data_IF_466671054944
#
_entry.id   IF_466671054944
#
_cell.length_a   1.000
_cell.length_b   1.000
_cell.length_c   1.000
_cell.angle_alpha   90.00
_cell.angle_beta   90.00
_cell.angle_gamma   90.00
#
_symmetry.space_group_name_H-M   'P 1'
#
loop_
_entity.id
_entity.type
_entity.pdbx_description
1 polymer ?
#
# COMPACT_ATOMS: atom_id res chain seq x y z
N UNK A 1 -3.78 0.76 -4.99
CA UNK A 1 -4.02 2.39 -4.90
C UNK A 1 -2.85 3.41 -5.69
N UNK A 2 -1.65 3.02 -5.78
CA UNK A 2 -0.32 4.30 -6.02
C UNK A 2 -0.86 3.78 -7.73
N UNK A 3 -1.21 3.00 -8.59
CA UNK A 3 -1.50 2.48 -9.79
C UNK A 3 -2.77 3.83 -9.95
N UNK A 4 -3.97 3.32 -9.30
CA UNK A 4 -5.12 3.98 -9.72
C UNK A 4 -4.65 5.79 -9.27
N UNK A 5 -4.10 5.78 -8.18
CA UNK A 5 -3.45 7.32 -7.94
C UNK A 5 -2.76 7.95 -9.55
N UNK A 6 -2.34 7.00 -9.97
CA UNK A 6 -1.07 7.76 -11.60
C UNK A 6 -1.56 7.76 -12.28
N UNK A 7 -2.44 6.59 -12.56
CA UNK A 7 -3.12 6.37 -13.88
C UNK A 7 -5.15 6.70 -13.70
N UNK A 8 -5.26 7.67 -14.97
CA UNK A 8 -6.40 8.66 -15.21
C UNK A 8 -7.48 7.35 -15.73
N UNK A 9 -7.27 6.39 -15.93
CA UNK A 9 -8.11 5.68 -17.18
C UNK A 9 -8.17 4.73 -16.18
N UNK A 10 -7.90 4.75 -14.84
CA UNK A 10 -8.25 3.54 -13.58
C UNK A 10 -9.44 4.32 -13.12
N UNK A 11 -10.28 3.06 -13.26
CA UNK A 11 -11.95 3.46 -12.91
C UNK A 11 -11.85 4.00 -10.95
N UNK A 12 -10.89 3.53 -10.08
CA UNK A 12 -11.03 4.30 -9.02
C UNK A 12 -9.91 5.36 -8.80
N UNK A 13 -9.52 6.29 -9.84
CA UNK A 13 -8.45 7.16 -9.93
C UNK A 13 -9.15 8.28 -8.92
N UNK A 14 -10.43 8.83 -9.44
CA UNK A 14 -10.94 10.36 -8.52
C UNK A 14 -11.53 9.61 -7.16
N UNK A 15 -11.19 7.97 -6.35
CA UNK A 15 -12.62 7.70 -5.13
C UNK A 15 -10.57 7.85 -4.30
N UNK A 16 -9.48 7.27 -5.11
CA UNK A 16 -8.02 7.40 -4.84
C UNK A 16 -7.66 8.96 -4.60
N UNK A 17 -8.04 10.25 -5.13
CA UNK A 17 -7.40 10.97 -5.38
C UNK A 17 -8.45 12.21 -4.52
N UNK A 18 -10.15 11.85 -4.33
CA UNK A 18 -10.63 12.38 -3.00
C UNK A 18 -9.72 11.99 -2.17
N UNK A 19 -9.57 10.89 -1.63
CA UNK A 19 -9.62 10.07 -0.19
C UNK A 19 -7.69 10.74 -0.03
N UNK A 20 -7.41 11.10 -0.80
CA UNK A 20 -5.69 11.44 -0.48
C UNK A 20 -5.78 13.14 -0.15
N UNK A 21 -6.68 14.18 -0.21
CA UNK A 21 -7.04 15.58 0.06
C UNK A 21 -7.03 15.27 1.47
N UNK A 22 -8.12 14.29 1.85
CA UNK A 22 -8.31 13.85 3.47
C UNK A 22 -7.03 13.41 4.46
N UNK A 23 -5.63 13.43 3.77
CA UNK A 23 -4.55 12.74 4.53
C UNK A 23 -3.45 13.81 5.17
N UNK A 24 -3.50 13.62 5.73
CA UNK A 24 -1.85 14.23 6.30
C UNK A 24 -0.60 13.85 6.38
N UNK A 25 0.54 14.03 5.84
CA UNK A 25 1.71 14.25 5.46
C UNK A 25 1.78 12.92 4.31
N UNK A 26 2.99 12.33 3.99
CA UNK A 26 3.50 11.08 3.39
C UNK A 26 3.16 9.80 3.37
N UNK A 27 2.76 9.14 2.44
CA UNK A 27 1.85 7.82 2.94
C UNK A 27 3.33 6.96 2.45
N UNK A 28 3.40 6.12 3.92
CA UNK A 28 4.44 5.20 4.08
C UNK A 28 4.72 4.26 3.30
N UNK A 29 5.23 3.28 2.40
CA UNK A 29 5.49 2.16 1.45
C UNK A 29 6.64 1.58 2.19
N UNK A 30 7.32 0.46 1.52
CA UNK A 30 8.25 -0.66 1.57
C UNK A 30 8.74 -0.36 0.32
N UNK A 31 10.30 -1.05 -0.75
CA UNK A 31 10.48 -1.25 -1.49
C UNK A 31 9.88 -2.23 -2.00
N UNK A 32 9.60 -3.27 -1.63
CA UNK A 32 8.83 -4.38 -2.07
C UNK A 32 7.01 -3.46 -2.96
N UNK A 33 6.80 -2.92 -1.80
CA UNK A 33 5.44 -1.95 -2.67
C UNK A 33 5.78 -1.43 -3.54
N UNK A 34 7.15 -0.38 -3.61
CA UNK A 34 7.27 0.28 -4.65
C UNK A 34 7.71 -0.33 -5.83
N UNK A 35 8.74 -1.53 -5.68
CA UNK A 35 8.66 -2.43 -6.65
C UNK A 35 7.72 -2.57 -7.73
N UNK A 36 6.79 -3.21 -7.10
CA UNK A 36 5.74 -4.12 -7.50
C UNK A 36 4.30 -2.82 -8.29
N UNK A 37 4.38 -1.72 -7.83
CA UNK A 37 3.87 -0.92 -8.32
C UNK A 37 4.72 -0.34 -9.47
N UNK A 38 6.17 -0.18 -9.96
CA UNK A 38 7.10 -0.35 -10.75
C UNK A 38 6.94 -0.93 -11.51
N UNK A 39 6.31 -2.51 -11.32
CA UNK A 39 6.09 -3.05 -12.47
C UNK A 39 5.07 -3.27 -13.29
N UNK A 40 3.93 -2.83 -12.13
CA UNK A 40 2.73 -2.53 -12.79
C UNK A 40 2.26 -1.72 -13.57
N UNK A 41 3.26 -0.64 -13.32
CA UNK A 41 2.95 0.88 -14.00
C UNK A 41 3.81 0.63 -15.43
N UNK A 42 4.47 -0.54 -15.67
CA UNK A 42 5.78 -0.53 -16.51
C UNK A 42 4.50 -1.38 -17.70
N UNK A 43 3.64 -2.01 -17.17
CA UNK A 43 3.01 -2.65 -17.97
C UNK A 43 1.98 -1.87 -18.43
N UNK A 44 1.33 -1.46 -17.40
CA UNK A 44 0.12 -0.58 -17.49
C UNK A 44 -0.06 0.74 -19.02
N UNK A 45 1.40 1.81 -18.62
CA UNK A 45 1.79 2.84 -19.31
C UNK A 45 3.47 2.98 -19.20
N UNK A 46 4.46 1.96 -19.30
CA UNK A 46 5.58 2.24 -19.68
C UNK A 46 6.32 3.28 -18.75
N UNK A 47 7.21 3.53 -19.19
CA UNK A 47 8.22 4.79 -18.45
C UNK A 47 7.38 5.81 -17.96
N UNK A 48 6.48 6.55 -18.57
CA UNK A 48 5.49 7.26 -17.93
C UNK A 48 4.68 6.97 -17.24
N UNK A 49 4.36 6.36 -16.82
CA UNK A 49 3.36 5.89 -15.41
C UNK A 49 4.38 6.00 -14.54
N UNK A 50 5.60 5.12 -14.89
CA UNK A 50 6.76 4.61 -13.40
C UNK A 50 7.55 6.16 -13.68
N UNK A 51 7.60 6.98 -14.22
CA UNK A 51 8.08 8.49 -14.14
C UNK A 51 7.35 9.49 -13.23
N UNK A 52 5.74 8.81 -12.93
CA UNK A 52 4.93 10.10 -12.24
C UNK A 52 4.79 8.95 -10.64
N UNK A 53 5.13 7.72 -9.98
CA UNK A 53 5.41 6.86 -9.48
C UNK A 53 7.24 7.89 -8.65
N UNK A 54 8.08 7.89 -9.56
CA UNK A 54 9.16 8.76 -8.80
C UNK A 54 8.97 10.12 -8.23
N UNK A 55 7.64 10.66 -9.29
CA UNK A 55 7.38 11.96 -9.05
C UNK A 55 6.97 12.23 -7.74
N UNK A 56 5.77 10.89 -7.05
CA UNK A 56 5.48 11.13 -5.75
C UNK A 56 6.73 10.75 -4.96
N UNK A 57 7.42 10.57 -4.84
CA UNK A 57 8.78 10.19 -4.57
C UNK A 57 9.59 10.97 -3.95
N UNK A 58 10.26 11.65 -5.28
CA UNK A 58 10.67 13.24 -4.95
C UNK A 58 10.07 14.34 -4.37
N UNK A 59 8.90 14.11 -4.51
CA UNK A 59 8.09 15.81 -3.58
C UNK A 59 8.25 14.95 -2.44
N UNK A 60 8.09 14.04 -1.98
CA UNK A 60 8.04 13.35 -0.63
C UNK A 60 6.21 13.68 -0.30
N UNK A 61 5.52 12.80 -1.47
CA UNK A 61 4.24 12.46 -1.10
C UNK A 61 4.00 11.17 -0.90
N UNK A 62 5.50 10.23 -1.16
CA UNK A 62 5.28 9.01 -0.66
C UNK A 62 6.60 9.00 0.30
N UNK A 63 6.77 7.89 1.27
CA UNK A 63 8.35 8.15 1.99
C UNK A 63 8.31 6.38 1.69
N UNK A 64 9.50 5.62 1.36
CA UNK A 64 10.31 4.39 1.41
C UNK A 64 10.56 4.32 2.76
N UNK A 65 9.82 3.53 4.00
CA UNK A 65 10.09 3.35 4.95
C UNK A 65 11.12 2.12 4.87
N UNK A 66 12.58 2.17 5.76
CA UNK A 66 13.61 1.07 5.89
C UNK A 66 12.60 -0.74 6.71
N UNK A 67 12.95 -1.51 6.62
CA UNK A 67 12.61 -2.64 6.91
C UNK A 67 13.61 -2.80 8.51
N UNK A 68 12.92 -3.07 9.02
CA UNK A 68 13.66 -3.21 10.66
C UNK A 68 14.10 -4.58 11.04
N UNK A 69 14.75 -5.52 11.09
CA UNK A 69 15.31 -6.64 11.20
C UNK A 69 13.76 -7.53 11.61
N UNK A 70 13.63 -6.83 12.23
CA UNK A 70 12.00 -7.67 13.05
C UNK A 70 10.86 -7.83 11.97
N UNK A 71 10.80 -6.95 11.25
CA UNK A 71 9.81 -6.80 9.88
C UNK A 71 10.25 -7.72 9.10
N UNK A 72 11.35 -8.11 8.48
CA UNK A 72 11.66 -8.90 7.74
C UNK A 72 10.90 -10.16 8.44
N UNK A 73 11.62 -11.14 9.34
CA UNK A 73 11.01 -12.40 9.98
C UNK A 73 10.08 -12.38 10.30
N UNK A 74 8.97 -10.96 10.40
CA UNK A 74 7.32 -10.74 10.44
C UNK A 74 6.89 -10.72 9.26
N UNK A 75 7.21 -10.54 8.09
CA UNK A 75 7.03 -10.55 6.88
C UNK A 75 7.10 -12.04 6.54
N UNK A 76 7.63 -12.77 6.38
CA UNK A 76 8.03 -13.92 6.44
C UNK A 76 6.73 -15.26 6.99
N UNK A 77 6.99 -14.69 8.16
CA UNK A 77 5.46 -15.44 9.19
C UNK A 77 4.09 -14.98 8.40
N UNK A 78 4.47 -13.82 8.29
CA UNK A 78 2.93 -13.45 7.68
C UNK A 78 2.28 -14.63 6.05
N UNK A 79 3.97 -13.99 5.16
CA UNK A 79 3.41 -15.22 4.46
C UNK A 79 2.88 -16.42 4.70
N UNK A 80 3.85 -17.42 5.87
CA UNK A 80 3.59 -18.67 5.93
C UNK A 80 2.21 -18.43 6.44
N UNK A 81 1.42 -17.76 7.61
CA UNK A 81 0.55 -17.78 8.17
C UNK A 81 -0.63 -17.62 7.12
N UNK A 82 -0.72 -16.84 6.34
CA UNK A 82 -1.50 -16.43 5.07
C UNK A 82 -1.44 -17.32 4.04
N UNK A 83 -0.77 -18.57 3.93
CA UNK A 83 -0.09 -19.14 2.79
C UNK A 83 -1.44 -19.74 1.56
N UNK A 84 -2.31 -19.79 2.71
CA UNK A 84 -3.99 -20.16 1.95
C UNK A 84 -4.87 -19.17 1.31
N UNK A 85 -4.15 -18.05 1.36
CA UNK A 85 -4.54 -16.70 0.42
C UNK A 85 -3.57 -16.16 -0.08
N UNK A 86 -3.53 -15.33 -1.12
CA UNK A 86 -2.19 -14.74 -1.65
C UNK A 86 -1.59 -13.65 -1.38
N UNK A 87 -0.97 -13.92 -0.10
CA UNK A 87 -0.34 -12.68 0.46
C UNK A 87 0.98 -12.13 -0.38
N UNK A 88 0.94 -11.06 -1.35
CA UNK A 88 2.16 -10.75 -1.76
C UNK A 88 3.52 -11.06 -0.90
N UNK A 89 4.88 -10.52 -1.13
CA UNK A 89 5.65 -9.76 -0.31
C UNK A 89 5.57 -8.26 0.05
N UNK A 90 4.94 -7.46 -1.08
CA UNK A 90 4.67 -6.51 -0.75
C UNK A 90 3.47 -6.06 0.27
N UNK A 91 2.48 -6.81 0.71
CA UNK A 91 1.54 -6.93 1.44
C UNK A 91 2.07 -6.95 2.80
N UNK A 92 2.77 -8.29 2.90
CA UNK A 92 3.44 -8.75 4.26
C UNK A 92 4.36 -7.88 5.25
N UNK A 93 5.12 -6.96 4.02
CA UNK A 93 6.16 -5.94 4.43
C UNK A 93 5.28 -4.76 5.13
N UNK A 94 4.28 -4.49 4.22
CA UNK A 94 3.07 -3.29 4.65
C UNK A 94 2.74 -3.54 5.93
N UNK A 95 2.11 -4.71 6.43
CA UNK A 95 1.41 -5.52 7.84
C UNK A 95 2.56 -4.98 8.84
N UNK A 96 3.96 -5.97 8.11
CA UNK A 96 4.98 -5.86 9.71
C UNK A 96 5.61 -4.48 9.68
N UNK A 97 5.38 -3.34 8.69
CA UNK A 97 5.65 -1.67 9.11
C UNK A 97 4.72 -1.31 9.84
N UNK A 98 3.69 -1.48 9.29
CA UNK A 98 2.08 -1.47 9.85
C UNK A 98 2.19 -1.36 11.66
N UNK A 99 2.69 -3.06 11.68
CA UNK A 99 2.61 -3.52 13.01
C UNK A 99 3.82 -3.05 14.22
N UNK A 100 5.03 -2.29 13.46
CA UNK A 100 6.16 -2.12 13.83
C UNK A 100 5.70 -0.28 14.35
N UNK A 101 4.97 0.38 13.51
CA UNK A 101 4.88 2.09 13.43
C UNK A 101 3.45 2.09 14.35
N UNK A 102 3.26 1.02 14.73
CA UNK A 102 1.47 0.89 15.21
C UNK A 102 0.21 1.76 14.78
N UNK A 103 0.58 1.45 13.19
CA UNK A 103 -0.58 2.43 12.50
C UNK A 103 -1.41 1.25 12.21
N UNK A 104 -2.58 1.92 12.01
CA UNK A 104 -3.93 1.16 11.77
C UNK A 104 -4.48 1.48 10.52
N UNK A 105 -4.22 2.30 9.98
CA UNK A 105 -4.72 3.11 8.53
C UNK A 105 -3.55 2.35 7.58
N UNK A 106 -4.44 1.97 6.54
CA UNK A 106 -4.08 1.53 5.10
C UNK A 106 -4.68 2.28 3.72
N UNK A 107 -4.24 2.96 3.22
CA UNK A 107 -4.51 3.09 1.82
C UNK A 107 -4.36 2.46 0.60
N UNK A 108 -5.57 1.20 0.69
CA UNK A 108 -5.45 0.58 -0.44
C UNK A 108 -6.63 0.15 -0.69
N UNK A 109 -7.03 -0.40 -2.10
CA UNK A 109 -8.30 -1.20 -2.93
C UNK A 109 -8.45 -2.55 -2.32
N UNK A 110 -7.43 -3.26 -2.18
CA UNK A 110 -7.36 -4.46 -2.06
C UNK A 110 -8.06 -4.62 -0.63
N UNK A 111 -9.06 -5.67 -0.87
CA UNK A 111 -10.12 -6.61 0.20
C UNK A 111 -9.19 -7.70 1.13
N UNK A 112 -7.90 -7.81 0.42
CA UNK A 112 -7.51 -8.37 0.93
C UNK A 112 -6.73 -8.46 2.60
N UNK A 113 -7.09 -6.75 2.82
CA UNK A 113 -6.44 -6.56 3.89
C UNK A 113 -7.36 -5.88 4.92
N UNK A 114 -8.76 -6.62 4.83
CA UNK A 114 -10.13 -6.87 5.53
C UNK A 114 -10.03 -8.06 6.17
N UNK A 115 -9.25 -9.42 5.71
CA UNK A 115 -8.66 -10.51 6.31
C UNK A 115 -7.22 -10.48 7.16
N UNK A 116 -6.42 -9.60 6.75
CA UNK A 116 -5.20 -9.07 7.09
C UNK A 116 -5.24 -8.50 8.38
N UNK A 117 -4.60 -9.06 9.72
CA UNK A 117 -4.43 -8.75 11.39
C UNK A 117 -3.41 -8.13 11.29
N UNK A 118 -3.73 -6.44 11.96
CA UNK A 118 -2.53 -6.15 12.75
C UNK A 118 -2.50 -6.71 14.41
N UNK A 119 -1.02 -7.24 14.13
CA UNK A 119 -0.81 -7.82 15.65
C UNK A 119 -1.88 -9.30 16.11
N UNK A 120 -2.41 -9.75 14.85
CA UNK A 120 -3.15 -10.79 14.69
C UNK A 120 -4.66 -10.78 15.37
N UNK A 121 -4.89 -9.39 15.84
CA UNK A 121 -6.08 -9.71 16.33
C UNK A 121 -6.87 -8.30 15.68
N UNK A 122 -6.29 -6.86 14.84
CA UNK A 122 -6.98 -5.79 14.98
C UNK A 122 -6.61 -5.69 13.10
N UNK A 123 -8.39 -5.55 12.59
CA UNK A 123 -8.36 -4.93 11.28
C UNK A 123 -7.73 -3.12 10.95
N UNK A 124 -7.57 -3.36 9.84
CA UNK A 124 -6.86 -2.16 9.61
C UNK A 124 -8.16 -1.35 9.03
N UNK A 125 -8.09 -0.26 9.34
CA UNK A 125 -9.02 1.09 8.44
C UNK A 125 -8.46 1.38 7.45
N UNK A 126 -8.99 0.99 6.37
CA UNK A 126 -8.76 0.82 4.69
C UNK A 126 -9.23 1.96 4.35
N UNK A 127 -8.85 2.96 3.72
CA UNK A 127 -8.97 4.00 2.85
C UNK A 127 -8.62 4.24 1.42
N UNK A 128 -9.75 4.70 0.69
CA UNK A 128 -10.49 5.13 0.66
C UNK A 128 -12.00 3.79 1.59
N UNK A 129 -12.82 4.62 2.58
CA UNK A 129 -13.78 3.90 3.08
C UNK A 129 -14.81 3.20 2.12
N UNK A 130 -15.47 2.09 2.35
CA UNK A 130 -16.96 2.65 1.94
C UNK A 130 -17.70 3.39 2.53
N UNK A 131 -17.90 3.79 3.57
CA UNK A 131 -18.41 4.65 4.52
C UNK A 131 -18.40 6.26 4.29
N UNK A 132 -17.50 6.76 3.00
CA UNK A 132 -16.88 7.92 2.32
C UNK A 132 -17.55 7.84 1.22
N UNK A 133 -18.35 6.81 1.07
CA UNK A 133 -19.00 7.20 -0.98
C UNK A 133 -20.52 7.52 -1.01
N UNK A 134 -21.13 7.80 0.57
CA UNK A 134 -22.40 8.34 0.81
C UNK A 134 -22.28 9.67 0.26
#
# INVERSE_FOLDING_TARGET
PLVALIDAGEPDHDLCRGALGNLSGPMLITWPVFTEAMYLLGDAGGWRAQRALWALLTRGDIEIVELAPDSVDRSRSLMEKYSDTPMSLADATLVAVAEHLRLKRIFTLDSDFDVYRVRGRQRFVRIPSDSEIS
#
